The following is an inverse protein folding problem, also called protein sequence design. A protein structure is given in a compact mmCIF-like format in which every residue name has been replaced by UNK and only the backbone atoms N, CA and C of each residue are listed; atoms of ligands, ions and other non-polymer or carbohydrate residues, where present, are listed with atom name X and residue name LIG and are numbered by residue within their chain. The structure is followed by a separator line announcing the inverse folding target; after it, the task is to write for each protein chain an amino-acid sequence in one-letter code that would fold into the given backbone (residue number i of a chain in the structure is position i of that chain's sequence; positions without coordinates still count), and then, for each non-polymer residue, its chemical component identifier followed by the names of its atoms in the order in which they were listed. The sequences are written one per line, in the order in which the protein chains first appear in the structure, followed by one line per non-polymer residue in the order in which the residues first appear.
data_IF_392100659355
#
_entry.id   IF_392100659355
#
_cell.length_a   1.000
_cell.length_b   1.000
_cell.length_c   1.000
_cell.angle_alpha   90.00
_cell.angle_beta   90.00
_cell.angle_gamma   90.00
#
_symmetry.space_group_name_H-M   'P 1'
#
loop_
_entity.id
_entity.type
_entity.pdbx_description
1 polymer ?
#
# COMPACT_ATOMS: atom_id res chain seq x y z
N UNK A 1 8.23 9.41 -20.03
CA UNK A 1 7.26 7.87 -19.44
C UNK A 1 7.42 8.25 -17.90
N UNK A 2 7.32 6.85 -17.26
CA UNK A 2 6.85 6.98 -16.00
C UNK A 2 8.19 5.43 -15.42
N UNK A 3 8.64 5.85 -14.59
CA UNK A 3 9.39 4.74 -14.08
C UNK A 3 9.27 4.13 -13.34
N UNK A 4 7.82 4.20 -12.58
CA UNK A 4 7.47 2.77 -12.31
C UNK A 4 5.95 3.20 -11.64
N UNK A 5 5.46 2.05 -11.43
CA UNK A 5 4.16 1.43 -11.20
C UNK A 5 3.65 1.02 -9.75
N UNK A 6 2.29 1.55 -9.14
CA UNK A 6 1.62 0.18 -8.52
C UNK A 6 0.83 -0.75 -9.30
N UNK A 7 0.70 -1.89 -8.89
CA UNK A 7 -0.27 -2.80 -9.77
C UNK A 7 -1.04 -3.60 -8.52
N UNK A 8 -2.11 -3.60 -8.70
CA UNK A 8 -2.78 -4.11 -7.56
C UNK A 8 -3.61 -5.21 -8.03
N UNK A 9 -3.76 -6.33 -6.56
CA UNK A 9 -4.25 -7.81 -7.45
C UNK A 9 -5.83 -8.28 -6.75
N UNK A 10 -5.98 -6.61 -6.77
CA UNK A 10 -7.96 -6.60 -6.47
C UNK A 10 -8.29 -5.80 -7.58
N UNK A 11 -9.92 -5.97 -7.83
CA UNK A 11 -10.63 -5.28 -8.42
C UNK A 11 -12.15 -5.04 -8.15
N UNK A 12 -12.82 -3.64 -8.55
CA UNK A 12 -13.99 -3.68 -7.92
C UNK A 12 -15.26 -4.01 -8.80
N UNK A 13 -16.59 -4.56 -8.27
CA UNK A 13 -17.42 -4.99 -9.05
C UNK A 13 -18.68 -4.87 -8.43
N UNK A 14 -18.90 -3.87 -8.94
CA UNK A 14 -20.77 -3.91 -8.73
C UNK A 14 -20.51 -2.41 -6.73
N UNK A 15 -19.24 -2.27 -7.11
CA UNK A 15 -18.93 -1.65 -5.71
C UNK A 15 -18.39 -2.31 -4.68
N UNK A 16 -17.93 -3.30 -4.75
CA UNK A 16 -17.25 -4.12 -4.21
C UNK A 16 -15.89 -4.67 -4.30
N UNK A 17 -15.13 -4.66 -3.58
CA UNK A 17 -13.57 -4.72 -3.93
C UNK A 17 -13.52 -6.27 -3.52
N UNK A 18 -13.05 -6.91 -4.55
CA UNK A 18 -12.07 -8.24 -4.79
C UNK A 18 -11.15 -8.85 -4.71
N UNK A 19 -9.90 -9.64 -4.35
CA UNK A 19 -8.88 -10.25 -4.87
C UNK A 19 -9.41 -11.00 -5.92
N UNK A 20 -8.04 -10.75 -7.09
CA UNK A 20 -7.79 -11.93 -8.06
C UNK A 20 -7.68 -12.62 -7.80
N UNK A 21 -7.69 -13.57 -8.59
CA UNK A 21 -6.84 -15.13 -8.67
C UNK A 21 -5.79 -14.68 -8.68
N UNK A 22 -4.92 -14.94 -7.70
CA UNK A 22 -3.69 -14.93 -7.76
C UNK A 22 -2.55 -15.56 -9.26
N UNK A 23 -2.73 -16.49 -9.85
CA UNK A 23 -2.31 -16.98 -10.55
C UNK A 23 -2.76 -16.55 -12.09
N UNK A 24 -3.85 -16.15 -12.18
CA UNK A 24 -3.93 -14.81 -13.26
C UNK A 24 -3.45 -13.96 -13.27
N UNK A 25 -3.18 -13.34 -12.39
CA UNK A 25 -2.85 -11.89 -11.95
C UNK A 25 -1.25 -12.30 -12.32
N UNK A 26 -0.36 -13.15 -11.87
CA UNK A 26 1.05 -13.65 -11.82
C UNK A 26 1.05 -13.82 -13.55
N UNK A 27 0.40 -13.96 -14.20
CA UNK A 27 0.65 -14.14 -15.76
C UNK A 27 0.69 -13.15 -16.41
N UNK A 28 -0.53 -11.89 -15.70
CA UNK A 28 -0.31 -10.67 -16.22
C UNK A 28 0.47 -9.62 -15.83
N UNK A 29 0.98 -10.11 -14.68
CA UNK A 29 1.93 -9.26 -14.19
C UNK A 29 3.84 -9.38 -15.23
N UNK A 30 3.88 -10.76 -15.87
CA UNK A 30 5.02 -11.32 -16.37
C UNK A 30 4.76 -10.87 -17.74
N UNK A 31 3.38 -10.71 -18.32
CA UNK A 31 3.60 -9.92 -19.96
C UNK A 31 3.69 -8.71 -19.63
N UNK A 32 3.04 -7.85 -18.49
CA UNK A 32 3.37 -6.20 -18.20
C UNK A 32 5.19 -6.35 -18.01
N UNK A 33 5.83 -6.82 -17.59
CA UNK A 33 7.20 -6.77 -17.01
C UNK A 33 8.11 -7.01 -18.42
N UNK A 34 7.57 -8.50 -19.23
CA UNK A 34 8.24 -8.24 -20.71
C UNK A 34 8.41 -7.56 -21.39
N UNK A 35 7.27 -6.87 -21.44
CA UNK A 35 6.75 -6.01 -22.38
C UNK A 35 7.70 -4.31 -22.27
N UNK A 36 7.53 -4.29 -20.75
CA UNK A 36 8.11 -3.07 -20.27
C UNK A 36 9.45 -3.25 -18.95
N UNK A 37 10.18 -4.00 -19.98
CA UNK A 37 11.83 -4.53 -19.08
C UNK A 37 12.28 -3.22 -18.37
N UNK A 38 12.13 -2.33 -18.24
CA UNK A 38 12.70 -0.81 -17.36
C UNK A 38 11.72 -0.11 -16.28
N UNK A 39 10.50 -1.15 -16.30
CA UNK A 39 9.39 -0.04 -15.51
C UNK A 39 9.47 -0.95 -13.79
N UNK A 40 9.75 -0.42 -13.09
CA UNK A 40 9.81 -1.08 -11.90
C UNK A 40 7.82 -1.15 -11.50
N UNK A 41 7.46 -2.38 -11.19
CA UNK A 41 6.53 -2.90 -10.32
C UNK A 41 6.32 -2.91 -9.25
N UNK A 42 5.85 -1.99 -8.53
CA UNK A 42 5.79 -2.31 -7.11
C UNK A 42 4.27 -2.99 -7.02
N UNK A 43 4.12 -4.39 -6.93
CA UNK A 43 3.18 -5.09 -6.60
C UNK A 43 2.12 -5.05 -5.45
N UNK A 44 1.49 -4.51 -5.43
CA UNK A 44 0.25 -4.48 -3.92
C UNK A 44 -0.62 -5.70 -4.16
N UNK A 45 -1.04 -6.62 -2.83
CA UNK A 45 -1.82 -7.51 -2.67
C UNK A 45 -2.25 -6.55 -1.42
N UNK A 46 -4.35 -6.85 -1.45
CA UNK A 46 -5.33 -6.58 -1.10
C UNK A 46 -5.53 -7.51 0.13
N UNK A 47 -4.76 -8.29 0.37
CA UNK A 47 -5.17 -9.18 1.64
C UNK A 47 -5.57 -8.82 3.21
N UNK A 48 -4.69 -8.55 3.43
CA UNK A 48 -4.82 -7.37 5.09
C UNK A 48 -5.86 -6.22 4.63
N UNK A 49 -6.16 -5.49 3.23
CA UNK A 49 -6.74 -4.28 3.15
C UNK A 49 -8.54 -4.99 3.71
N UNK A 50 -8.53 -6.29 2.71
CA UNK A 50 -10.00 -6.82 2.69
C UNK A 50 -9.90 -7.87 3.97
N UNK A 51 -9.41 -8.25 4.61
CA UNK A 51 -9.29 -8.94 6.27
C UNK A 51 -9.69 -10.32 5.77
N UNK A 52 -8.86 -10.71 4.59
CA UNK A 52 -9.14 -12.08 3.95
C UNK A 52 -8.88 -13.14 5.41
N UNK A 53 -9.83 -14.35 5.06
CA UNK A 53 -8.98 -15.54 6.07
C UNK A 53 -7.96 -15.67 5.86
N UNK A 54 -6.86 -16.40 6.81
CA UNK A 54 -5.88 -16.51 6.44
C UNK A 54 -4.64 -15.35 5.71
N UNK A 55 -5.23 -14.15 6.34
CA UNK A 55 -4.94 -13.02 5.11
C UNK A 55 -2.96 -12.48 5.10
N UNK A 56 -2.09 -13.37 6.24
CA UNK A 56 -0.72 -13.72 6.07
C UNK A 56 -0.38 -14.72 5.31
N UNK A 57 -1.01 -15.50 5.37
CA UNK A 57 -1.09 -16.68 4.70
C UNK A 57 -0.43 -16.66 2.77
N UNK A 58 -1.79 -16.26 2.63
CA UNK A 58 -2.35 -15.34 1.57
C UNK A 58 -1.45 -14.29 1.08
N UNK A 59 -0.70 -13.60 1.75
CA UNK A 59 0.01 -12.83 1.33
C UNK A 59 1.23 -13.41 1.15
N UNK A 60 1.91 -14.15 2.28
CA UNK A 60 2.94 -14.67 1.75
C UNK A 60 3.55 -15.85 0.55
N UNK A 61 1.88 -16.73 0.23
CA UNK A 61 2.28 -16.88 -1.20
C UNK A 61 1.76 -16.40 -2.34
N UNK A 62 0.93 -15.05 -2.52
CA UNK A 62 1.29 -14.21 -3.36
C UNK A 62 2.44 -13.49 -3.33
N UNK A 63 2.66 -12.94 -2.62
CA UNK A 63 4.25 -12.40 -2.66
C UNK A 63 5.13 -13.26 -3.08
N UNK A 64 5.43 -14.28 -3.20
CA UNK A 64 6.17 -15.52 -3.10
C UNK A 64 5.97 -15.45 -4.66
N UNK A 65 4.87 -15.53 -5.66
CA UNK A 65 4.41 -15.86 -6.55
C UNK A 65 4.67 -15.23 -7.39
N UNK A 66 4.50 -13.61 -6.83
CA UNK A 66 4.32 -12.53 -7.74
C UNK A 66 6.17 -11.92 -7.84
N UNK A 67 7.16 -12.16 -6.94
CA UNK A 67 8.49 -12.64 -7.19
C UNK A 67 9.14 -13.57 -8.23
N UNK A 68 8.73 -14.03 -8.72
CA UNK A 68 9.04 -15.13 -9.59
C UNK A 68 8.58 -14.61 -10.63
N UNK A 69 7.81 -13.56 -11.06
CA UNK A 69 6.40 -13.07 -11.92
C UNK A 69 7.30 -11.61 -12.35
N UNK A 70 8.14 -11.27 -11.73
CA UNK A 70 8.30 -10.05 -12.18
C UNK A 70 8.45 -8.62 -11.27
N UNK A 71 7.66 -9.09 -10.12
CA UNK A 71 7.71 -7.68 -9.29
C UNK A 71 9.21 -7.28 -9.28
N UNK A 72 9.10 -5.85 -8.86
CA UNK A 72 10.34 -4.91 -8.46
C UNK A 72 9.83 -4.98 -6.30
N UNK A 73 8.81 -4.79 -6.64
CA UNK A 73 9.23 -4.13 -4.84
C UNK A 73 7.40 -4.72 -4.80
N UNK A 74 7.38 -5.33 -2.82
CA UNK A 74 5.65 -5.31 -2.66
C UNK A 74 5.27 -4.59 -1.65
N UNK A 75 3.74 -4.09 -2.10
CA UNK A 75 3.12 -3.36 -1.17
C UNK A 75 1.75 -4.02 -0.41
N UNK A 76 1.93 -3.94 1.11
CA UNK A 76 1.03 -4.30 1.59
C UNK A 76 0.06 -3.22 2.63
N UNK A 77 -0.57 -2.99 1.97
CA UNK A 77 -1.44 -1.66 3.03
C UNK A 77 -2.13 -2.63 3.82
N UNK A 78 -2.74 -2.00 4.87
CA UNK A 78 -2.85 -2.38 6.33
C UNK A 78 -2.26 -3.36 7.42
N UNK A 79 -1.45 -3.23 6.75
CA UNK A 79 -0.37 -4.69 7.72
C UNK A 79 -0.14 -3.59 9.01
N UNK A 80 0.10 -3.76 9.89
CA UNK A 80 0.67 -3.38 11.09
C UNK A 80 1.36 -4.46 12.28
N UNK A 81 1.17 -5.51 12.36
CA UNK A 81 1.96 -6.11 13.38
C UNK A 81 3.25 -6.24 13.36
N UNK A 82 4.02 -6.11 13.84
CA UNK A 82 5.70 -6.65 13.53
C UNK A 82 5.80 -7.58 13.04
N UNK A 83 5.03 -8.60 13.67
CA UNK A 83 5.47 -10.32 13.93
C UNK A 83 4.97 -10.52 12.07
N UNK A 84 3.89 -10.02 11.53
CA UNK A 84 3.34 -9.95 9.91
C UNK A 84 4.35 -9.44 8.94
N UNK A 85 4.89 -8.34 9.33
CA UNK A 85 5.81 -7.30 8.28
C UNK A 85 6.96 -8.27 8.95
N UNK A 86 7.06 -8.72 9.98
CA UNK A 86 9.08 -9.75 9.73
C UNK A 86 8.59 -11.10 9.01
N UNK A 87 7.53 -11.88 8.89
CA UNK A 87 7.44 -13.19 7.85
C UNK A 87 7.42 -12.31 6.58
N UNK A 88 6.65 -11.09 6.09
CA UNK A 88 6.33 -10.70 5.21
C UNK A 88 8.48 -10.71 4.90
N UNK A 89 8.73 -9.72 4.90
CA UNK A 89 9.78 -9.39 4.51
C UNK A 89 11.11 -10.51 4.44
N UNK A 90 10.89 -12.02 5.46
CA UNK A 90 11.87 -12.89 5.71
C UNK A 90 11.34 -13.61 4.37
N UNK A 91 10.22 -13.94 3.87
CA UNK A 91 9.66 -14.77 2.83
C UNK A 91 9.39 -14.80 1.46
N UNK A 92 9.14 -13.15 1.03
CA UNK A 92 9.09 -12.94 -0.06
C UNK A 92 10.15 -12.21 -0.50
N UNK A 93 11.05 -11.81 -0.33
CA UNK A 93 12.35 -11.60 -0.71
C UNK A 93 12.74 -9.90 -1.48
N UNK A 94 11.18 -9.44 -1.50
CA UNK A 94 11.11 -8.14 -2.46
C UNK A 94 11.14 -6.84 -1.28
N UNK A 95 11.45 -5.73 -1.94
CA UNK A 95 11.29 -4.71 -1.06
C UNK A 95 9.89 -4.52 -0.76
N UNK A 96 9.75 -4.31 0.77
CA UNK A 96 8.36 -4.28 0.95
C UNK A 96 8.32 -2.77 1.51
N UNK A 97 7.04 -2.16 1.05
CA UNK A 97 6.41 -1.34 0.81
C UNK A 97 5.06 -1.38 1.98
N UNK A 98 4.64 -0.47 2.88
CA UNK A 98 3.72 -0.44 4.04
C UNK A 98 2.46 0.79 3.89
N UNK A 99 1.89 0.77 4.32
CA UNK A 99 0.88 1.99 4.10
C UNK A 99 0.78 2.06 5.81
N UNK A 100 1.00 3.83 5.82
CA UNK A 100 0.69 4.66 7.05
C UNK A 100 -0.62 4.34 7.41
N UNK A 101 -0.99 3.77 8.72
CA UNK A 101 -2.25 3.85 9.82
C UNK A 101 -1.96 3.87 10.84
N UNK A 102 -2.56 3.93 11.63
CA UNK A 102 -2.79 4.44 12.92
C UNK A 102 -2.04 3.74 14.15
N UNK A 103 -1.92 2.55 13.72
CA UNK A 103 -1.35 1.66 14.81
C UNK A 103 0.16 1.19 14.03
N UNK A 104 0.47 1.65 12.98
CA UNK A 104 1.95 1.38 12.54
C UNK A 104 2.79 2.10 13.46
N UNK A 105 3.97 1.07 13.43
CA UNK A 105 5.21 1.68 14.18
C UNK A 105 5.71 2.75 13.41
N UNK A 106 6.82 3.31 14.54
CA UNK A 106 7.06 4.55 13.77
C UNK A 106 8.60 4.07 13.02
N UNK A 107 9.15 4.76 12.45
CA UNK A 107 10.29 4.98 11.26
C UNK A 107 11.32 4.11 11.43
N UNK A 108 12.13 4.14 12.51
CA UNK A 108 13.21 3.63 12.96
C UNK A 108 12.70 2.01 13.11
N UNK A 109 11.80 1.76 13.89
CA UNK A 109 11.08 0.59 14.74
C UNK A 109 10.95 -0.23 12.97
N UNK A 110 10.13 0.47 11.88
CA UNK A 110 9.97 -0.17 10.42
C UNK A 110 11.12 -0.51 9.96
N UNK A 111 12.42 0.21 10.05
CA UNK A 111 13.71 0.14 9.44
C UNK A 111 14.24 -1.20 9.85
N UNK A 112 14.38 -1.22 11.22
CA UNK A 112 14.59 -2.49 11.91
C UNK A 112 14.25 -3.41 11.34
N UNK A 113 12.77 -3.65 11.13
CA UNK A 113 11.75 -4.55 10.54
C UNK A 113 12.20 -4.90 9.19
N UNK A 114 12.94 -4.42 8.78
CA UNK A 114 13.55 -4.13 7.23
C UNK A 114 12.25 -4.11 6.15
N UNK A 115 11.54 -2.52 6.44
CA UNK A 115 10.58 -2.22 5.51
C UNK A 115 11.10 -1.15 4.87
N UNK A 116 11.13 -0.86 3.72
CA UNK A 116 11.79 0.04 2.42
C UNK A 116 11.07 0.95 2.00
N UNK A 117 9.81 0.61 2.25
CA UNK A 117 8.79 2.07 1.90
C UNK A 117 7.55 2.27 2.70
N UNK A 118 6.91 4.03 3.25
CA UNK A 118 6.00 4.06 3.26
C UNK A 118 4.87 4.78 2.61
N UNK A 119 4.21 4.12 2.07
CA UNK A 119 3.02 4.75 1.42
C UNK A 119 2.50 5.78 2.72
N UNK A 120 1.72 6.81 2.05
CA UNK A 120 1.08 7.85 2.93
C UNK A 120 -0.29 8.05 2.58
N UNK A 121 -1.16 6.77 1.81
CA UNK A 121 -1.91 6.62 1.36
C UNK A 121 -3.32 8.27 0.68
N UNK A 122 -4.25 8.57 1.29
CA UNK A 122 -4.51 9.73 1.18
C UNK A 122 -4.63 10.18 2.57
N UNK A 123 -3.83 10.06 3.65
CA UNK A 123 -3.99 10.67 4.74
C UNK A 123 -3.77 12.54 5.59
N UNK A 124 -2.59 12.42 4.21
CA UNK A 124 -2.46 13.36 4.17
C UNK A 124 -3.32 14.35 3.69
N UNK A 125 -3.69 14.16 2.30
CA UNK A 125 -4.36 14.59 1.36
C UNK A 125 -5.88 14.55 2.73
N UNK A 126 -6.40 13.99 3.11
CA UNK A 126 -7.72 14.56 4.31
C UNK A 126 -7.50 15.14 5.33
N UNK A 127 -5.64 14.87 5.38
CA UNK A 127 -5.77 15.90 7.28
C UNK A 127 -5.67 16.85 6.46
N UNK A 128 -4.97 17.55 5.67
CA UNK A 128 -4.90 19.24 4.90
C UNK A 128 -6.58 19.70 4.62
N UNK A 129 -7.38 18.89 4.00
CA UNK A 129 -8.53 19.19 3.26
C UNK A 129 -9.59 19.17 4.74
N UNK A 130 -9.17 18.48 5.92
CA UNK A 130 -9.96 18.79 7.40
C UNK A 130 -9.63 20.36 7.74
N UNK A 131 -8.16 20.53 7.89
CA UNK A 131 -7.87 21.55 8.55
C UNK A 131 -8.11 23.11 7.55
N UNK A 132 -8.00 22.67 6.53
CA UNK A 132 -8.72 24.18 5.30
C UNK A 132 -9.94 24.34 5.88
N UNK A 133 -10.76 23.10 5.88
CA UNK A 133 -12.37 23.13 6.23
C UNK A 133 -12.13 24.24 7.61
N UNK A 134 -11.92 23.83 8.98
CA UNK A 134 -11.67 24.07 9.83
C UNK A 134 -11.16 25.52 9.70
N UNK A 135 -10.19 26.03 9.09
CA UNK A 135 -9.96 27.65 8.84
C UNK A 135 -11.13 28.48 8.68
N UNK A 136 -11.60 27.66 6.93
CA UNK A 136 -12.58 28.69 6.71
C UNK A 136 -14.09 28.63 7.81
N UNK A 137 -14.37 27.67 8.53
CA UNK A 137 -15.46 27.67 9.56
C UNK A 137 -15.22 28.30 10.44
N UNK A 138 -13.63 28.83 11.07
CA UNK A 138 -12.92 29.85 11.93
C UNK A 138 -13.15 31.13 11.52
N UNK A 139 -13.30 31.57 10.02
CA UNK A 139 -13.18 32.81 9.79
C UNK A 139 -14.86 33.42 10.16
N UNK A 140 -15.40 32.32 9.32
CA UNK A 140 -16.80 32.51 9.07
C UNK A 140 -17.53 33.25 10.38
N UNK A 141 -17.22 32.29 11.59
CA UNK A 141 -18.10 31.94 12.94
C UNK A 141 -17.61 33.18 13.19
N UNK A 142 -16.23 33.20 13.39
CA UNK A 142 -15.40 34.74 14.44
C UNK A 142 -15.31 35.68 13.34
N UNK A 143 -15.81 36.03 12.31
CA UNK A 143 -16.14 37.35 11.56
C UNK A 143 -14.75 37.76 11.43
N UNK A 144 -13.29 37.10 11.53
CA UNK A 144 -12.07 37.56 12.02
C UNK A 144 -11.06 36.91 11.22
N UNK A 145 -10.01 36.83 11.34
CA UNK A 145 -8.85 36.45 10.15
C UNK A 145 -7.91 35.75 11.12
N UNK A 146 -8.21 36.32 12.46
CA UNK A 146 -6.78 35.79 13.64
C UNK A 146 -6.31 34.52 13.27
N UNK A 147 -6.84 33.76 13.06
CA UNK A 147 -7.15 31.93 13.11
C UNK A 147 -6.37 31.16 11.80
N UNK A 148 -5.99 32.59 11.26
CA UNK A 148 -5.13 32.18 10.05
C UNK A 148 -3.79 32.24 9.81
N UNK A 149 -3.45 33.02 11.02
CA UNK A 149 -1.92 33.99 10.93
C UNK A 149 -1.40 33.30 12.67
#
# INVERSE_FOLDING_TARGET
GVSGINLEDSHVVDGTRRLDDAERFAVKLQEITRACPGLFVNVRTDTFLLNVQDALVQTLYRGQLYAKHGACGFFVPCVTRAEDIIAIVHHVRLPLNVMCMPELADFSTLSTLGVKRISMGNFIYAATQARLKDLLCQVQTQHSFSGVF
#
